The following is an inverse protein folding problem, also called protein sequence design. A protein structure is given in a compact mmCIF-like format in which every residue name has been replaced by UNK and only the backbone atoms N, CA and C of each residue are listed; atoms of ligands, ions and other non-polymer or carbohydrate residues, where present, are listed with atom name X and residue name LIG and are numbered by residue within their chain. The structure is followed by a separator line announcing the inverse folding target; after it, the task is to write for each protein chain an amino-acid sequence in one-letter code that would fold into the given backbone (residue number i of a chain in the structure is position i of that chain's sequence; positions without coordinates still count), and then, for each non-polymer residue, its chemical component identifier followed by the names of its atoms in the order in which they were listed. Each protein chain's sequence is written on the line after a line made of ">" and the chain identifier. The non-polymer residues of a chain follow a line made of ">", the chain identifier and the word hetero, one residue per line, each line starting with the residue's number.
data_IF_572797849264
#
_entry.id   IF_572797849264
#
_cell.length_a   1.000
_cell.length_b   1.000
_cell.length_c   1.000
_cell.angle_alpha   90.00
_cell.angle_beta   90.00
_cell.angle_gamma   90.00
#
_symmetry.space_group_name_H-M   'P 1'
#
loop_
_entity.id
_entity.type
_entity.pdbx_description
1 polymer ?
#
# COMPACT_ATOMS: atom_id res chain seq x y z
N UNK A 1 40.26 -25.66 53.31
CA UNK A 1 39.23 -23.85 52.31
C UNK A 1 39.44 -23.47 50.73
N UNK A 2 39.59 -24.38 49.83
CA UNK A 2 39.88 -23.53 48.61
C UNK A 2 38.19 -22.59 48.22
N UNK A 3 39.28 -21.59 47.78
CA UNK A 3 38.08 -20.33 47.19
C UNK A 3 37.87 -20.65 45.82
N UNK A 4 36.55 -20.78 45.31
CA UNK A 4 36.46 -21.06 43.66
C UNK A 4 37.16 -19.99 43.30
N UNK A 5 37.63 -19.89 42.22
CA UNK A 5 38.52 -19.19 41.29
C UNK A 5 37.41 -18.57 40.51
N UNK A 6 36.53 -17.55 40.11
CA UNK A 6 35.91 -17.03 39.46
C UNK A 6 36.98 -16.15 38.34
N UNK A 7 36.47 -17.87 36.96
CA UNK A 7 37.26 -17.46 36.00
C UNK A 7 35.53 -16.61 34.76
N UNK A 8 36.54 -15.16 34.56
CA UNK A 8 35.67 -13.79 33.63
C UNK A 8 34.80 -14.48 32.79
N UNK A 9 34.53 -15.76 32.29
CA UNK A 9 33.74 -15.90 31.02
C UNK A 9 32.62 -15.99 31.08
N UNK A 10 31.83 -16.13 32.32
CA UNK A 10 30.29 -15.96 32.21
C UNK A 10 29.65 -14.74 32.53
N UNK A 11 29.95 -14.09 32.98
CA UNK A 11 30.19 -12.47 32.45
C UNK A 11 29.72 -11.93 31.14
N UNK A 12 30.64 -12.58 30.37
CA UNK A 12 30.92 -11.79 28.90
C UNK A 12 29.74 -12.90 28.19
N UNK A 13 29.52 -14.23 28.64
CA UNK A 13 28.43 -14.73 28.10
C UNK A 13 26.77 -14.03 28.10
N UNK A 14 26.49 -13.43 28.85
CA UNK A 14 25.50 -12.56 29.16
C UNK A 14 25.53 -11.46 28.28
N UNK A 15 26.35 -10.69 28.27
CA UNK A 15 26.32 -9.27 27.58
C UNK A 15 26.43 -9.90 26.15
N UNK A 16 26.76 -10.67 25.16
CA UNK A 16 26.81 -10.76 24.05
C UNK A 16 25.12 -11.51 23.74
N UNK A 17 24.57 -12.17 24.30
CA UNK A 17 23.50 -12.11 23.96
C UNK A 17 22.70 -11.28 23.36
N UNK A 18 23.18 -10.53 22.39
CA UNK A 18 22.15 -9.39 21.61
C UNK A 18 20.94 -9.97 21.68
N UNK A 19 19.58 -9.42 22.29
CA UNK A 19 18.59 -9.24 21.97
C UNK A 19 18.17 -9.72 20.74
N UNK A 20 18.04 -10.74 20.29
CA UNK A 20 17.51 -10.86 18.73
C UNK A 20 15.92 -9.77 18.69
N UNK A 21 16.87 -8.55 18.10
CA UNK A 21 15.30 -7.74 17.79
C UNK A 21 14.56 -8.11 16.76
N UNK A 22 13.80 -8.76 17.23
CA UNK A 22 12.40 -8.92 16.33
C UNK A 22 12.65 -8.22 15.29
N UNK A 23 12.72 -8.75 14.00
CA UNK A 23 12.75 -8.09 12.87
C UNK A 23 11.13 -7.49 12.15
N UNK A 24 11.26 -6.70 11.19
CA UNK A 24 9.87 -6.16 10.96
C UNK A 24 8.78 -6.43 10.65
N UNK A 25 9.14 -7.86 10.01
CA UNK A 25 8.55 -8.98 9.72
C UNK A 25 7.58 -9.65 10.50
N UNK A 26 8.93 -10.22 11.31
CA UNK A 26 8.31 -10.83 12.67
C UNK A 26 7.43 -9.99 13.45
N UNK A 27 7.70 -8.45 13.73
CA UNK A 27 6.55 -8.19 14.10
C UNK A 27 5.20 -7.94 13.39
N UNK A 28 5.21 -7.52 11.83
CA UNK A 28 4.01 -7.80 11.20
C UNK A 28 2.94 -9.01 11.52
N UNK A 29 4.18 -10.33 11.37
CA UNK A 29 3.30 -11.55 11.97
C UNK A 29 2.81 -11.93 13.30
N UNK A 30 3.75 -11.03 14.22
CA UNK A 30 2.98 -11.69 15.44
C UNK A 30 2.00 -10.78 15.63
N UNK A 31 1.66 -9.64 15.20
CA UNK A 31 0.36 -8.48 15.46
C UNK A 31 -0.86 -9.11 14.62
N UNK A 32 -0.48 -9.96 13.57
CA UNK A 32 -1.65 -10.51 12.84
C UNK A 32 -2.22 -9.35 11.31
N UNK A 33 -0.73 -8.63 11.08
CA UNK A 33 -1.23 -7.72 10.22
C UNK A 33 -0.56 -8.14 8.75
N UNK A 34 -0.50 -9.45 8.58
CA UNK A 34 -0.63 -10.32 7.46
C UNK A 34 -1.14 -11.45 6.99
N UNK A 35 -2.43 -11.65 6.13
CA UNK A 35 -3.66 -11.77 6.04
C UNK A 35 -2.93 -12.72 5.03
N UNK A 36 -2.32 -12.44 3.74
CA UNK A 36 -1.62 -12.67 2.49
C UNK A 36 -0.65 -12.39 2.22
N UNK A 37 0.19 -13.12 1.14
CA UNK A 37 0.88 -12.59 0.65
C UNK A 37 1.39 -13.35 -0.99
N UNK A 38 2.13 -12.80 -1.74
CA UNK A 38 2.42 -13.54 -3.11
C UNK A 38 3.60 -14.44 -2.91
N UNK A 39 4.57 -13.95 -2.32
CA UNK A 39 5.88 -14.21 -1.92
C UNK A 39 6.81 -13.89 -0.21
N UNK A 40 6.60 -14.88 0.09
CA UNK A 40 6.75 -14.60 1.48
C UNK A 40 8.07 -14.36 1.85
N UNK A 41 9.09 -15.08 1.08
CA UNK A 41 10.63 -14.89 1.15
C UNK A 41 11.57 -13.99 0.76
N UNK A 42 10.72 -13.40 -0.37
CA UNK A 42 11.27 -12.78 -1.14
C UNK A 42 10.90 -11.10 -0.46
N UNK A 43 9.66 -11.18 -0.07
CA UNK A 43 8.94 -9.79 0.48
C UNK A 43 9.67 -9.71 2.05
N UNK A 44 9.94 -10.91 2.94
CA UNK A 44 10.47 -10.72 4.04
C UNK A 44 11.90 -9.95 4.26
N UNK A 45 12.41 -10.92 3.04
CA UNK A 45 13.95 -10.68 3.04
C UNK A 45 14.19 -9.04 2.61
N UNK A 46 13.27 -8.81 1.70
CA UNK A 46 13.37 -6.89 0.96
C UNK A 46 12.85 -6.05 2.49
N UNK A 47 11.81 -6.54 3.06
CA UNK A 47 11.35 -5.60 4.26
C UNK A 47 12.04 -5.29 5.18
N UNK A 48 13.00 -6.84 5.62
CA UNK A 48 13.93 -6.44 6.44
C UNK A 48 14.99 -5.85 6.46
N UNK A 49 15.43 -5.89 5.26
CA UNK A 49 16.58 -5.22 4.88
C UNK A 49 16.49 -4.02 4.72
N UNK A 50 15.44 -3.15 4.86
CA UNK A 50 15.28 -2.10 4.64
C UNK A 50 15.43 -1.80 2.82
N UNK A 51 14.82 -2.48 2.27
CA UNK A 51 15.51 -2.08 0.31
C UNK A 51 13.89 -2.29 -0.23
N UNK A 52 12.79 -2.22 0.25
CA UNK A 52 11.42 -1.69 -0.16
C UNK A 52 11.20 -0.73 -0.63
N UNK A 53 10.87 -0.57 -1.59
CA UNK A 53 9.44 0.30 -2.31
C UNK A 53 8.41 0.16 -2.36
N UNK A 54 7.70 0.87 -1.60
CA UNK A 54 6.24 -0.11 -1.48
C UNK A 54 5.22 1.31 -1.71
N UNK A 55 4.11 1.32 -2.11
CA UNK A 55 3.07 1.71 -1.99
C UNK A 55 1.74 1.36 -1.19
N UNK A 56 1.08 2.42 -0.48
CA UNK A 56 -0.68 1.82 0.09
C UNK A 56 -0.90 3.08 -0.78
N UNK A 57 -2.27 2.53 -1.36
CA UNK A 57 -3.61 3.55 -2.11
C UNK A 57 -4.61 4.07 -1.05
N UNK A 58 -4.98 5.36 -0.87
CA UNK A 58 -5.79 6.17 -0.67
C UNK A 58 -6.82 6.88 -1.72
N UNK A 59 -7.95 6.50 -1.35
CA UNK A 59 -9.02 7.05 -2.37
C UNK A 59 -9.39 8.51 -1.06
N UNK A 60 -9.40 9.22 -1.96
CA UNK A 60 -10.10 10.58 -1.16
C UNK A 60 -11.49 11.00 -0.81
N UNK A 61 -12.54 10.19 -0.15
CA UNK A 61 -13.66 10.18 -0.16
C UNK A 61 -14.08 10.83 0.91
N UNK A 62 -13.17 11.38 1.79
CA UNK A 62 -13.82 12.17 2.78
C UNK A 62 -12.36 13.24 3.09
N UNK A 63 -12.96 14.38 3.75
CA UNK A 63 -11.98 15.38 4.26
C UNK A 63 -10.99 14.88 5.47
N UNK A 64 -11.50 13.54 6.05
CA UNK A 64 -10.69 13.06 6.95
C UNK A 64 -10.14 11.70 7.08
N UNK A 65 -8.93 11.43 7.42
CA UNK A 65 -9.04 9.85 7.26
C UNK A 65 -9.25 8.93 8.53
N UNK A 66 -10.12 7.82 8.31
CA UNK A 66 -10.96 7.11 9.36
C UNK A 66 -10.10 6.02 9.59
N UNK A 67 -10.42 5.03 10.87
CA UNK A 67 -9.57 3.92 11.14
C UNK A 67 -8.72 2.96 10.39
N UNK A 68 -9.61 2.95 9.20
CA UNK A 68 -8.84 1.69 8.51
C UNK A 68 -7.76 2.29 7.57
N UNK A 69 -7.57 3.87 7.40
CA UNK A 69 -6.82 4.74 6.81
C UNK A 69 -5.74 4.45 8.02
N UNK A 70 -6.01 4.75 9.09
CA UNK A 70 -5.16 4.77 10.68
C UNK A 70 -4.37 3.69 10.22
N UNK A 71 -5.06 2.25 10.22
CA UNK A 71 -3.98 0.93 10.46
C UNK A 71 -3.30 0.90 9.33
N UNK A 72 -3.15 1.32 7.95
CA UNK A 72 -2.66 1.43 6.91
C UNK A 72 -1.52 2.38 6.69
N UNK A 73 -1.67 3.24 7.38
CA UNK A 73 -0.34 4.32 7.95
C UNK A 73 0.59 3.85 9.15
N UNK A 74 -0.03 3.18 10.29
CA UNK A 74 0.72 2.07 11.19
C UNK A 74 1.42 1.37 10.93
N UNK A 75 0.87 0.61 9.31
CA UNK A 75 1.51 -0.50 8.43
C UNK A 75 3.22 0.25 8.18
N UNK A 76 2.49 1.34 7.67
CA UNK A 76 3.10 2.41 6.61
C UNK A 76 4.38 2.80 7.14
N UNK A 77 4.35 3.55 8.02
CA UNK A 77 5.45 3.76 9.60
C UNK A 77 6.21 3.05 10.15
N UNK A 78 5.49 1.40 10.56
CA UNK A 78 6.79 0.74 11.11
C UNK A 78 7.53 0.04 9.78
N UNK A 79 7.10 -0.22 8.81
CA UNK A 79 8.08 -0.25 7.54
C UNK A 79 9.02 0.64 7.14
N UNK A 80 8.40 2.29 7.34
CA UNK A 80 9.39 3.36 6.94
C UNK A 80 10.72 3.39 8.37
N UNK A 81 10.25 2.93 9.55
CA UNK A 81 11.56 2.74 10.76
C UNK A 81 12.32 1.62 10.12
N UNK A 82 11.90 0.84 9.82
CA UNK A 82 13.02 -0.24 9.44
C UNK A 82 13.28 0.09 8.06
N UNK A 83 13.41 1.32 7.49
CA UNK A 83 14.27 1.61 6.68
C UNK A 83 14.02 1.64 4.67
N UNK A 84 12.66 1.10 4.63
CA UNK A 84 11.78 0.84 3.57
C UNK A 84 11.15 2.27 3.33
N UNK A 85 10.95 2.61 2.12
CA UNK A 85 10.64 3.49 1.22
C UNK A 85 9.19 3.73 0.94
N UNK A 86 8.23 4.34 1.48
CA UNK A 86 6.76 3.61 1.63
C UNK A 86 6.54 5.33 0.58
N UNK A 87 5.73 4.78 -0.28
CA UNK A 87 4.63 5.58 -1.24
C UNK A 87 3.08 5.66 -0.66
N UNK A 88 2.64 7.09 -0.42
CA UNK A 88 1.35 6.96 -0.33
C UNK A 88 0.65 7.69 -1.79
N UNK A 89 -0.22 6.64 -1.75
CA UNK A 89 -0.80 6.75 -3.61
C UNK A 89 -1.61 7.42 -3.37
N UNK A 90 -2.55 8.90 -3.43
CA UNK A 90 -3.83 8.98 -3.75
C UNK A 90 -4.49 9.29 -4.59
N UNK A 91 -5.34 8.72 -4.37
CA UNK A 91 -6.59 8.54 -5.72
C UNK A 91 -7.23 9.45 -6.43
N UNK A 92 -6.98 10.44 -6.91
CA UNK A 92 -7.20 11.35 -7.26
C UNK A 92 -8.23 10.88 -8.49
N UNK A 93 -7.31 10.08 -9.09
CA UNK A 93 -8.19 9.82 -10.61
C UNK A 93 -8.99 8.56 -10.50
N UNK A 94 -8.62 7.50 -9.50
CA UNK A 94 -9.74 6.53 -8.91
C UNK A 94 -10.82 6.80 -8.28
N UNK A 95 -10.45 7.82 -7.54
CA UNK A 95 -11.62 8.70 -6.90
C UNK A 95 -12.68 9.10 -7.37
N UNK A 96 -12.63 9.23 -8.77
CA UNK A 96 -13.43 10.06 -9.51
C UNK A 96 -14.67 8.82 -10.11
N UNK A 97 -14.02 7.40 -9.84
CA UNK A 97 -14.82 6.39 -10.39
C UNK A 97 -15.17 5.34 -9.06
N UNK A 98 -14.51 5.50 -8.28
CA UNK A 98 -14.70 4.84 -6.87
C UNK A 98 -14.38 3.24 -6.69
N UNK A 99 -14.17 2.92 -6.00
CA UNK A 99 -13.78 1.52 -6.24
C UNK A 99 -14.72 0.69 -5.58
N UNK A 100 -14.89 -0.24 -6.50
CA UNK A 100 -16.22 -1.32 -6.06
C UNK A 100 -16.04 -2.46 -5.26
N UNK A 101 -15.03 -2.73 -4.40
CA UNK A 101 -14.75 -3.64 -3.95
C UNK A 101 -15.15 -3.61 -2.13
N UNK A 102 -15.70 -4.56 -1.50
CA UNK A 102 -16.09 -4.29 0.13
C UNK A 102 -17.41 -3.53 0.16
N UNK A 103 -18.41 -3.23 -0.94
CA UNK A 103 -19.36 -2.47 -0.85
C UNK A 103 -20.37 -2.94 -2.09
N UNK A 104 -22.01 -3.22 -1.43
CA UNK A 104 -23.00 -3.39 -2.43
C UNK A 104 -23.54 -2.37 -3.11
N UNK A 105 -23.37 -1.03 -2.88
CA UNK A 105 -24.01 0.18 -3.59
C UNK A 105 -22.78 0.84 -4.44
N UNK A 106 -23.60 1.78 -5.57
CA UNK A 106 -22.30 2.43 -6.36
C UNK A 106 -22.24 3.84 -5.41
N UNK A 107 -21.29 4.41 -5.67
CA UNK A 107 -20.34 5.39 -4.83
C UNK A 107 -21.17 6.37 -5.73
N UNK A 108 -21.54 7.55 -5.12
CA UNK A 108 -21.64 8.95 -5.32
C UNK A 108 -20.67 9.75 -6.07
N UNK A 109 -20.70 10.10 -7.10
CA UNK A 109 -19.39 10.50 -7.85
C UNK A 109 -19.75 12.07 -7.48
N UNK A 110 -18.07 12.32 -6.96
CA UNK A 110 -17.89 13.63 -6.64
C UNK A 110 -16.98 14.38 -7.55
N UNK A 111 -16.85 15.49 -7.33
CA UNK A 111 -16.26 16.67 -8.06
C UNK A 111 -15.00 16.59 -7.83
N UNK A 112 -14.62 17.14 -9.02
CA UNK A 112 -12.87 17.25 -9.21
C UNK A 112 -12.47 17.84 -7.79
N UNK A 113 -12.96 19.07 -7.83
CA UNK A 113 -12.40 19.99 -6.49
C UNK A 113 -12.93 19.33 -5.02
N UNK A 114 -13.88 18.54 -4.65
CA UNK A 114 -14.07 18.09 -4.16
C UNK A 114 -12.91 16.74 -3.82
N UNK A 115 -13.06 16.49 -4.53
CA UNK A 115 -11.30 15.48 -4.16
C UNK A 115 -10.58 15.73 -4.17
N UNK A 116 -9.82 16.99 -4.85
CA UNK A 116 -8.66 18.09 -4.63
C UNK A 116 -8.83 18.59 -3.08
N UNK A 117 -9.83 18.87 -2.92
CA UNK A 117 -10.04 19.33 -0.95
C UNK A 117 -9.86 17.93 -0.11
N UNK A 118 -10.13 16.91 -0.40
CA UNK A 118 -10.10 16.22 0.38
C UNK A 118 -8.60 15.38 0.24
N UNK A 119 -7.89 15.64 -0.90
CA UNK A 119 -6.64 15.31 -1.33
C UNK A 119 -5.73 16.08 -0.40
N UNK A 120 -6.03 17.25 0.02
CA UNK A 120 -5.00 18.32 0.81
C UNK A 120 -5.57 18.12 1.77
N UNK A 121 -6.67 17.57 2.56
CA UNK A 121 -7.00 17.28 3.41
C UNK A 121 -5.60 15.96 3.88
N UNK A 122 -6.08 14.87 3.72
CA UNK A 122 -5.24 14.13 3.83
C UNK A 122 -3.56 13.70 3.64
N UNK A 123 -3.39 14.78 2.53
CA UNK A 123 -2.00 15.40 3.07
C UNK A 123 -1.51 15.77 4.29
N UNK A 124 -1.76 16.63 4.93
CA UNK A 124 -1.90 17.23 6.18
C UNK A 124 -1.79 16.28 7.43
N UNK A 125 -2.73 15.79 7.18
CA UNK A 125 -3.00 14.33 7.98
C UNK A 125 -2.24 13.37 8.22
N UNK A 126 -1.72 12.80 7.10
CA UNK A 126 -0.38 11.89 6.82
C UNK A 126 0.60 12.09 7.01
N UNK A 127 0.95 13.46 7.09
CA UNK A 127 2.32 14.51 6.92
C UNK A 127 3.10 14.01 8.87
N UNK A 128 1.53 13.66 9.93
CA UNK A 128 1.74 13.95 11.55
C UNK A 128 2.36 12.16 11.30
N UNK A 129 1.94 11.27 10.39
CA UNK A 129 2.59 10.06 10.79
C UNK A 129 3.98 9.65 9.97
N UNK A 130 3.93 9.96 8.81
CA UNK A 130 4.97 10.06 7.73
C UNK A 130 5.99 10.83 7.85
N UNK A 131 7.54 10.36 7.16
CA UNK A 131 8.37 11.77 7.76
C UNK A 131 8.48 11.44 5.60
N UNK A 132 7.86 12.31 5.36
CA UNK A 132 8.29 12.78 3.86
C UNK A 132 9.54 13.58 3.48
N UNK A 133 10.39 13.91 4.41
CA UNK A 133 11.20 14.58 4.24
C UNK A 133 12.36 13.99 3.79
N UNK A 134 13.18 14.40 2.96
CA UNK A 134 14.52 14.20 2.23
C UNK A 134 14.23 13.26 1.13
N UNK A 135 13.10 12.91 0.69
CA UNK A 135 12.32 11.63 0.12
C UNK A 135 12.46 9.99 0.61
N UNK A 136 12.26 10.36 2.16
CA UNK A 136 12.03 9.45 2.84
C UNK A 136 11.06 8.61 2.64
N UNK A 137 10.14 9.37 2.16
CA UNK A 137 8.87 8.70 1.50
C UNK A 137 8.39 9.97 0.57
N UNK A 138 7.30 9.39 -0.47
CA UNK A 138 6.88 9.91 -1.50
C UNK A 138 5.07 9.94 -1.43
N UNK A 139 4.52 11.21 -1.67
CA UNK A 139 3.29 11.44 -1.63
C UNK A 139 2.89 11.77 -3.11
N UNK A 140 1.92 10.38 -4.25
CA UNK A 140 1.75 11.12 -5.32
C UNK A 140 0.00 10.79 -5.46
N UNK A 141 -0.10 11.63 -6.64
CA UNK A 141 -1.42 11.56 -6.84
C UNK A 141 -1.77 10.80 -8.65
N UNK A 142 -2.41 9.69 -8.55
CA UNK A 142 -2.72 9.06 -9.81
C UNK A 142 -3.34 9.76 -10.76
N UNK A 143 -3.89 11.08 -10.70
CA UNK A 143 -4.75 11.63 -11.35
C UNK A 143 -3.74 12.25 -12.33
N UNK A 144 -2.31 12.38 -11.94
CA UNK A 144 -1.22 12.91 -12.83
C UNK A 144 -0.59 11.97 -14.00
N UNK A 145 -1.08 10.73 -13.60
CA UNK A 145 -1.04 10.20 -15.35
C UNK A 145 -2.95 9.57 -15.51
N UNK A 146 -3.53 9.57 -14.40
CA UNK A 146 -4.71 8.26 -15.40
C UNK A 146 -5.80 9.64 -16.27
N UNK A 147 -5.46 10.70 -15.71
CA UNK A 147 -6.02 11.93 -16.12
C UNK A 147 -5.97 12.44 -17.75
N UNK A 148 -4.62 12.12 -18.02
CA UNK A 148 -4.20 12.45 -19.20
C UNK A 148 -4.13 11.07 -19.81
N UNK A 149 -4.43 9.73 -20.26
CA UNK A 149 -4.50 9.06 -20.81
C UNK A 149 -5.66 8.92 -21.54
N UNK A 150 -5.13 8.83 -23.13
CA UNK A 150 -6.09 8.33 -24.43
C UNK A 150 -6.50 7.59 -24.60
N UNK A 151 -8.15 7.28 -24.13
CA UNK A 151 -9.02 6.35 -24.56
C UNK A 151 -8.69 4.83 -25.72
N UNK A 152 -8.37 5.70 -26.61
CA UNK A 152 -8.07 4.53 -27.56
C UNK A 152 -6.87 3.72 -27.42
N UNK A 153 -5.57 4.90 -27.16
CA UNK A 153 -4.35 4.11 -27.08
C UNK A 153 -4.53 3.19 -26.02
N UNK A 154 -4.93 3.25 -24.81
CA UNK A 154 -4.91 2.63 -23.29
C UNK A 154 -5.98 1.66 -23.94
N UNK A 155 -6.63 1.12 -24.90
CA UNK A 155 -7.44 -0.31 -25.18
C UNK A 155 -6.87 -0.76 -26.01
N UNK A 156 -5.90 -0.09 -27.21
CA UNK A 156 -4.70 -0.98 -27.76
C UNK A 156 -3.83 -1.32 -26.89
N UNK A 157 -3.09 -0.16 -25.88
CA UNK A 157 -1.49 -1.06 -25.58
C UNK A 157 -2.02 -1.34 -24.44
N UNK A 158 -2.86 -1.17 -23.42
CA UNK A 158 -3.33 -1.88 -22.14
C UNK A 158 -4.14 -3.43 -22.02
N UNK A 159 -5.48 -2.63 -22.83
CA UNK A 159 -6.57 -3.80 -23.04
C UNK A 159 -6.14 -4.85 -22.98
N UNK A 160 -5.22 -5.52 -24.32
CA UNK A 160 -4.72 -7.06 -24.33
C UNK A 160 -3.83 -7.19 -23.02
N UNK A 161 -3.42 -7.07 -22.44
CA UNK A 161 -3.29 -7.78 -21.07
C UNK A 161 -4.43 -7.79 -20.13
N UNK A 162 -5.73 -7.63 -20.40
CA UNK A 162 -6.32 -8.12 -19.25
C UNK A 162 -7.52 -8.72 -20.42
N UNK A 163 -7.92 -9.78 -19.53
CA UNK A 163 -8.51 -10.73 -20.19
C UNK A 163 -9.88 -10.44 -18.79
N UNK A 164 -11.22 -10.64 -19.72
CA UNK A 164 -12.35 -9.94 -19.15
C UNK A 164 -12.71 -11.13 -18.23
N UNK A 165 -12.35 -12.63 -18.84
CA UNK A 165 -12.91 -13.45 -18.21
C UNK A 165 -12.19 -13.67 -16.82
N UNK A 166 -11.23 -13.46 -16.66
CA UNK A 166 -10.04 -13.46 -15.31
C UNK A 166 -10.79 -12.61 -14.71
N UNK A 167 -10.76 -11.30 -14.97
CA UNK A 167 -11.19 -9.98 -14.25
C UNK A 167 -12.49 -10.84 -13.69
N UNK A 168 -13.54 -11.41 -14.43
CA UNK A 168 -14.88 -11.71 -13.99
C UNK A 168 -14.67 -12.78 -13.43
N UNK A 169 -14.23 -13.40 -12.77
CA UNK A 169 -13.73 -14.44 -11.95
C UNK A 169 -12.96 -13.98 -10.42
N UNK A 170 -12.84 -12.55 -10.35
CA UNK A 170 -12.13 -12.50 -9.17
C UNK A 170 -13.32 -12.09 -8.08
N UNK A 171 -13.47 -12.24 -6.91
CA UNK A 171 -14.18 -12.25 -5.94
C UNK A 171 -15.10 -10.46 -6.08
N UNK A 172 -14.28 -9.77 -5.95
CA UNK A 172 -14.75 -8.21 -5.64
C UNK A 172 -15.89 -8.47 -7.55
N UNK A 173 -15.58 -8.66 -7.79
CA UNK A 173 -16.89 -8.60 -9.35
C UNK A 173 -17.59 -9.61 -9.31
N UNK A 174 -17.49 -10.92 -8.81
CA UNK A 174 -18.39 -11.76 -8.73
C UNK A 174 -19.91 -11.16 -7.87
N UNK A 175 -19.69 -10.99 -6.61
CA UNK A 175 -20.35 -9.69 -5.64
C UNK A 175 -21.47 -8.58 -6.26
N UNK A 176 -20.23 -7.76 -7.08
CA UNK A 176 -21.12 -6.76 -8.02
C UNK A 176 -22.06 -7.56 -9.09
N UNK A 177 -21.50 -8.54 -9.55
CA UNK A 177 -22.43 -8.99 -10.53
C UNK A 177 -24.09 -9.70 -10.52
N UNK A 178 -24.48 -9.86 -9.44
CA UNK A 178 -25.44 -10.25 -8.89
C UNK A 178 -26.51 -8.79 -8.74
N UNK A 179 -26.05 -7.38 -8.71
CA UNK A 179 -26.63 -6.58 -8.57
C UNK A 179 -26.18 -5.62 -9.55
N UNK A 180 -25.80 -6.17 -10.28
CA UNK A 180 -25.57 -5.29 -11.66
C UNK A 180 -24.02 -4.25 -11.51
N UNK A 181 -23.13 -5.11 -12.44
CA UNK A 181 -21.71 -4.08 -12.46
C UNK A 181 -22.05 -3.35 -13.45
N UNK A 182 -21.58 -1.71 -13.33
CA UNK A 182 -21.28 -1.02 -14.55
C UNK A 182 -19.68 -1.07 -15.51
N UNK A 183 -19.79 -0.16 -16.47
CA UNK A 183 -18.65 -0.41 -17.22
C UNK A 183 -17.03 0.32 -16.67
N UNK A 184 -17.95 1.11 -15.70
CA UNK A 184 -17.23 2.14 -14.89
C UNK A 184 -16.66 1.54 -13.93
N UNK A 185 -17.00 0.58 -12.63
CA UNK A 185 -16.84 0.14 -12.05
C UNK A 185 -15.89 -1.36 -12.32
N UNK A 186 -16.30 -1.74 -13.78
CA UNK A 186 -14.62 -2.68 -14.36
C UNK A 186 -14.04 -2.21 -14.43
N UNK A 187 -14.21 -0.86 -15.04
CA UNK A 187 -12.11 -0.19 -15.31
C UNK A 187 -11.64 -0.01 -13.90
N UNK A 188 -12.61 -0.09 -13.09
CA UNK A 188 -11.34 0.09 -11.96
C UNK A 188 -9.95 -0.59 -11.49
N UNK A 189 -10.33 -2.08 -11.89
CA UNK A 189 -9.24 -2.97 -11.95
C UNK A 189 -7.81 -3.06 -12.92
N UNK A 190 -8.30 -1.97 -13.90
CA UNK A 190 -7.11 -1.45 -15.26
C UNK A 190 -6.80 -0.47 -14.91
N UNK A 191 -7.13 0.42 -14.25
CA UNK A 191 -6.80 2.02 -13.21
C UNK A 191 -5.94 1.57 -12.47
N UNK A 192 -5.91 0.32 -11.35
CA UNK A 192 -5.32 0.27 -10.11
C UNK A 192 -4.04 -0.69 -10.97
N UNK A 193 -4.14 -1.29 -12.01
CA UNK A 193 -3.06 -2.15 -12.32
C UNK A 193 -2.11 -0.79 -13.14
N UNK A 194 -2.95 -0.59 -13.92
CA UNK A 194 -1.75 1.21 -14.66
C UNK A 194 -1.36 1.79 -13.30
N UNK A 195 -1.48 1.83 -12.10
CA UNK A 195 -0.89 2.46 -10.68
C UNK A 195 0.12 1.96 -10.97
N UNK A 196 0.28 0.39 -10.67
CA UNK A 196 1.16 -0.21 -10.51
C UNK A 196 2.29 -0.20 -11.63
N UNK A 197 1.92 -0.42 -12.86
CA UNK A 197 3.24 0.18 -13.85
C UNK A 197 3.77 1.90 -13.29
N UNK A 198 2.88 2.37 -13.69
CA UNK A 198 3.45 3.98 -13.48
C UNK A 198 4.42 4.03 -12.21
N UNK A 199 4.05 3.54 -10.99
CA UNK A 199 4.98 3.81 -9.62
C UNK A 199 5.93 2.58 -10.07
N UNK A 200 5.95 1.55 -11.09
CA UNK A 200 7.28 1.09 -10.74
C UNK A 200 8.38 1.59 -11.76
N UNK A 201 7.71 2.47 -13.18
CA UNK A 201 8.28 2.85 -13.88
C UNK A 201 9.13 4.55 -13.88
N UNK A 202 8.32 5.16 -12.68
CA UNK A 202 8.29 6.50 -12.07
C UNK A 202 9.42 5.89 -10.97
N UNK A 203 9.60 5.27 -10.06
CA UNK A 203 9.43 5.32 -8.53
C UNK A 203 10.17 3.97 -8.17
N UNK A 204 10.54 3.12 -9.31
CA UNK A 204 11.21 1.60 -9.00
C UNK A 204 10.22 0.97 -7.71
N UNK A 205 8.64 1.26 -7.93
CA UNK A 205 8.09 0.59 -6.76
C UNK A 205 7.46 -0.70 -7.29
N UNK A 206 8.35 -1.48 -6.11
CA UNK A 206 8.11 -3.29 -6.59
C UNK A 206 7.28 -4.08 -5.61
N UNK A 207 6.60 -3.30 -5.10
CA UNK A 207 5.83 -4.04 -3.55
C UNK A 207 4.14 -2.57 -2.97
N UNK A 208 2.75 -3.69 -3.00
CA UNK A 208 1.69 -3.29 -2.90
C UNK A 208 1.43 -3.74 -1.53
N UNK A 209 1.17 -2.61 -0.33
CA UNK A 209 0.39 -3.11 0.90
C UNK A 209 -0.98 -3.07 0.66
N UNK A 210 -2.42 -3.43 1.44
CA UNK A 210 -3.22 -2.88 1.34
C UNK A 210 -3.82 -3.77 2.47
N UNK A 211 -5.02 -3.00 2.62
CA UNK A 211 -5.76 -3.38 4.07
C UNK A 211 -7.68 -4.01 3.41
#
# INVERSE_FOLDING_TARGET
>A
GSRPKWTGTGLFYFITRRKQTMTVWDELKARGLIAQVTDEEEIKEMVNNGKATFYIGFDPTADSLHVGHFMALCLMKRLQMAGNKPIALLGGGTGMIGDPSGRSDMRQMMTVETIQHNIDCFKKQMERFIDFSDGKALMVNNADWLMNLNYVEVLRDVGPHFSVNRMLSHECYKQRMERGLTFLEFNYMIMQSYDFYMLYQKYGCTMQFGG
#
